data_IF_534808946217
#
_entry.id   IF_534808946217
#
_cell.length_a   1.000
_cell.length_b   1.000
_cell.length_c   1.000
_cell.angle_alpha   90.00
_cell.angle_beta   90.00
_cell.angle_gamma   90.00
#
_symmetry.space_group_name_H-M   'P 1'
#
loop_
_entity.id
_entity.type
_entity.pdbx_description
1 polymer ?
#
# COMPACT_ATOMS: atom_id res chain seq x y z
N UNK A 1 39.73 -5.05 -10.11
CA UNK A 1 39.15 -6.57 -10.64
C UNK A 1 38.99 -7.57 -8.61
N UNK A 2 38.65 -8.04 -8.75
CA UNK A 2 38.22 -9.79 -8.41
C UNK A 2 38.96 -9.53 -6.73
N UNK A 3 38.10 -10.34 -5.69
CA UNK A 3 37.16 -11.01 -5.45
C UNK A 3 36.98 -11.98 -4.09
N UNK A 4 36.58 -11.68 -3.26
CA UNK A 4 36.25 -12.81 -1.85
C UNK A 4 34.75 -13.08 -1.78
N UNK A 5 34.65 -13.80 -2.75
CA UNK A 5 33.65 -14.92 -2.34
C UNK A 5 33.84 -16.15 -1.67
N UNK A 6 33.93 -16.26 -0.37
CA UNK A 6 34.38 -17.49 0.36
C UNK A 6 33.95 -17.35 2.06
N UNK A 7 32.62 -17.41 2.32
CA UNK A 7 32.27 -17.61 4.11
C UNK A 7 31.06 -18.12 3.65
N UNK A 8 31.25 -19.61 3.16
CA UNK A 8 30.29 -20.29 2.82
C UNK A 8 30.88 -21.23 4.13
N UNK A 9 29.56 -20.98 5.91
CA UNK A 9 30.33 -21.95 6.95
C UNK A 9 28.28 -22.11 7.34
N UNK A 10 27.85 -22.71 7.15
CA UNK A 10 27.39 -24.12 8.27
C UNK A 10 26.24 -23.50 9.42
N UNK A 11 25.41 -23.59 9.85
CA UNK A 11 24.47 -23.90 10.18
C UNK A 11 23.67 -25.13 10.22
N UNK A 12 23.75 -26.79 10.71
CA UNK A 12 22.92 -27.52 10.21
C UNK A 12 22.11 -27.71 11.29
N UNK A 13 20.74 -27.30 11.10
CA UNK A 13 19.79 -27.17 12.09
C UNK A 13 19.42 -29.16 12.23
N UNK A 14 19.69 -29.69 12.77
CA UNK A 14 18.77 -30.98 12.73
C UNK A 14 17.44 -31.51 13.87
N UNK A 15 16.73 -32.33 13.49
CA UNK A 15 16.51 -33.47 13.91
C UNK A 15 14.93 -33.55 13.34
N UNK A 16 14.57 -34.76 13.26
CA UNK A 16 13.92 -35.90 13.60
C UNK A 16 12.16 -35.08 13.11
N UNK A 17 11.10 -36.01 12.43
CA UNK A 17 11.09 -36.95 11.75
C UNK A 17 9.31 -37.15 11.67
N UNK A 18 9.06 -38.83 11.05
CA UNK A 18 7.43 -39.13 11.38
C UNK A 18 6.62 -38.86 10.12
N UNK A 19 6.65 -39.83 9.08
CA UNK A 19 5.82 -39.68 7.93
C UNK A 19 4.60 -40.43 8.82
N UNK A 20 3.59 -39.52 8.36
CA UNK A 20 2.01 -40.55 8.36
C UNK A 20 1.44 -40.55 6.83
N UNK A 21 0.61 -41.56 6.20
CA UNK A 21 -0.08 -41.98 5.08
C UNK A 21 -1.21 -41.38 4.93
N UNK A 22 -0.97 -41.14 3.86
CA UNK A 22 -3.16 -40.75 3.34
C UNK A 22 -3.63 -41.96 3.00
N UNK A 23 -5.38 -41.97 3.90
CA UNK A 23 -5.50 -42.18 2.04
C UNK A 23 -6.99 -41.50 2.10
N UNK A 24 -7.79 -41.17 0.28
CA UNK A 24 -8.83 -41.43 0.20
C UNK A 24 -10.28 -40.58 1.12
N UNK A 25 -10.92 -39.82 0.56
CA UNK A 25 -11.78 -39.76 0.47
C UNK A 25 -12.16 -39.05 -1.30
N UNK A 26 -12.20 -39.45 -2.17
CA UNK A 26 -13.00 -38.87 -3.39
C UNK A 26 -14.69 -38.48 -3.51
N UNK A 27 -14.74 -37.29 -3.28
CA UNK A 27 -15.80 -36.28 -3.30
C UNK A 27 -16.24 -36.11 -4.50
N UNK A 28 -16.42 -37.18 -5.75
CA UNK A 28 -17.01 -36.60 -7.06
C UNK A 28 -18.08 -35.91 -6.91
N UNK A 29 -18.11 -34.57 -6.42
CA UNK A 29 -19.29 -33.63 -6.77
C UNK A 29 -19.29 -32.89 -8.45
N UNK A 30 -19.63 -33.16 -9.45
CA UNK A 30 -20.55 -32.84 -10.71
C UNK A 30 -20.81 -31.41 -10.60
N UNK A 31 -20.06 -30.24 -11.42
CA UNK A 31 -20.82 -28.97 -11.24
C UNK A 31 -21.11 -28.99 -12.78
N UNK A 32 -22.32 -29.73 -13.26
CA UNK A 32 -23.24 -29.55 -14.48
C UNK A 32 -23.47 -28.24 -15.18
N UNK A 33 -22.80 -27.96 -15.88
CA UNK A 33 -23.01 -26.67 -16.53
C UNK A 33 -23.31 -25.60 -16.40
N UNK A 34 -22.95 -24.09 -16.23
CA UNK A 34 -23.46 -22.88 -16.27
C UNK A 34 -21.92 -21.94 -17.11
N UNK A 35 -22.14 -21.91 -18.29
CA UNK A 35 -21.28 -21.52 -19.21
C UNK A 35 -22.10 -20.16 -19.36
N UNK A 36 -21.48 -18.72 -18.55
CA UNK A 36 -22.12 -17.50 -19.12
C UNK A 36 -21.09 -17.06 -20.08
N UNK A 37 -21.27 -17.51 -21.10
CA UNK A 37 -20.98 -16.69 -22.55
C UNK A 37 -21.40 -15.70 -22.17
N UNK A 38 -19.82 -14.72 -22.05
CA UNK A 38 -19.67 -13.49 -21.95
C UNK A 38 -18.57 -13.09 -22.78
N UNK A 39 -19.05 -13.49 -24.13
CA UNK A 39 -18.08 -12.07 -25.54
C UNK A 39 -16.97 -11.68 -24.64
N UNK A 40 -16.08 -12.35 -25.83
CA UNK A 40 -14.88 -12.25 -26.35
C UNK A 40 -15.06 -11.15 -27.01
N UNK A 41 -15.00 -9.48 -26.11
CA UNK A 41 -14.78 -8.40 -26.78
C UNK A 41 -13.04 -8.14 -26.29
N UNK A 42 -12.13 -8.83 -27.39
CA UNK A 42 -10.81 -8.74 -27.40
C UNK A 42 -10.77 -7.05 -28.06
N UNK A 43 -10.49 -6.26 -27.00
CA UNK A 43 -9.65 -5.06 -27.33
C UNK A 43 -8.13 -5.54 -27.13
N UNK A 44 -7.81 -6.02 -28.09
CA UNK A 44 -6.22 -6.24 -28.30
C UNK A 44 -5.23 -4.45 -28.60
N UNK A 45 -5.86 -4.00 -27.35
CA UNK A 45 -4.86 -3.05 -27.49
C UNK A 45 -3.38 -3.05 -27.31
N UNK A 46 -2.42 -3.52 -28.41
CA UNK A 46 -1.01 -2.70 -28.85
C UNK A 46 -0.96 -1.73 -28.31
N UNK A 47 -0.79 -1.75 -26.49
CA UNK A 47 -0.34 -0.67 -26.70
C UNK A 47 0.97 -0.44 -26.62
N UNK A 48 1.75 -0.23 -27.41
CA UNK A 48 3.24 0.33 -27.18
C UNK A 48 3.51 0.59 -26.16
N UNK A 49 4.81 -0.68 -25.53
CA UNK A 49 4.89 -0.76 -24.21
C UNK A 49 5.97 0.51 -23.98
N UNK A 50 6.71 1.37 -24.85
CA UNK A 50 7.30 2.72 -24.87
C UNK A 50 6.04 3.55 -24.33
N UNK A 51 4.65 3.66 -24.49
CA UNK A 51 4.15 4.07 -24.34
C UNK A 51 3.20 4.37 -22.98
N UNK A 52 3.13 3.24 -22.33
CA UNK A 52 2.75 2.27 -21.13
C UNK A 52 4.02 3.10 -20.39
N UNK A 53 5.42 2.86 -20.36
CA UNK A 53 6.10 3.25 -19.77
C UNK A 53 6.31 4.67 -19.42
N UNK A 54 5.95 5.22 -20.84
CA UNK A 54 6.12 7.04 -19.86
C UNK A 54 4.70 6.99 -19.17
N UNK A 55 3.86 6.96 -19.70
CA UNK A 55 2.43 7.10 -18.54
C UNK A 55 2.47 6.70 -17.33
N UNK A 56 3.11 5.54 -17.14
CA UNK A 56 3.43 5.55 -15.83
C UNK A 56 4.91 6.22 -15.08
N UNK A 57 5.51 6.80 -15.47
CA UNK A 57 6.43 8.02 -15.31
C UNK A 57 5.96 8.91 -14.91
N UNK A 58 5.10 9.32 -15.47
CA UNK A 58 4.53 10.63 -15.55
C UNK A 58 3.39 10.76 -14.00
N UNK A 59 3.22 9.50 -13.91
CA UNK A 59 2.04 9.42 -12.90
C UNK A 59 2.75 9.29 -11.69
N UNK A 60 4.06 8.46 -11.59
CA UNK A 60 4.90 8.42 -10.37
C UNK A 60 5.59 9.78 -10.42
N UNK A 61 5.78 10.75 -11.15
CA UNK A 61 6.08 12.43 -10.75
C UNK A 61 5.35 12.83 -10.25
N UNK A 62 4.35 12.76 -10.89
CA UNK A 62 2.81 13.46 -10.23
C UNK A 62 2.79 13.14 -8.74
N UNK A 63 2.40 11.94 -8.55
CA UNK A 63 2.63 11.95 -7.24
C UNK A 63 3.55 12.04 -6.51
N UNK A 64 4.72 12.12 -6.63
CA UNK A 64 5.57 12.32 -5.72
C UNK A 64 5.37 13.97 -5.03
N UNK A 65 5.05 14.96 -6.49
CA UNK A 65 4.39 16.22 -6.28
C UNK A 65 3.63 16.46 -5.27
N UNK A 66 2.55 15.61 -5.37
CA UNK A 66 1.39 15.55 -4.57
C UNK A 66 1.47 15.27 -3.44
N UNK A 67 2.83 14.34 -3.29
CA UNK A 67 3.01 14.02 -1.66
C UNK A 67 3.78 15.25 -0.86
N UNK A 68 5.00 15.82 -1.90
CA UNK A 68 5.47 16.80 -1.23
C UNK A 68 4.32 18.02 -0.82
N UNK A 69 3.68 18.59 -1.38
CA UNK A 69 2.43 19.25 -1.53
C UNK A 69 1.29 19.09 0.50
N UNK A 70 1.63 17.67 0.07
CA UNK A 70 0.22 17.27 1.49
C UNK A 70 1.07 17.24 2.74
N UNK A 71 2.19 16.98 2.31
CA UNK A 71 3.15 17.09 3.70
C UNK A 71 3.37 18.32 4.22
N UNK A 72 3.83 19.57 3.08
CA UNK A 72 4.06 20.87 3.46
C UNK A 72 2.46 21.30 4.20
N UNK A 73 1.52 21.12 3.49
CA UNK A 73 -0.14 21.23 3.88
C UNK A 73 -0.18 20.60 5.57
N UNK A 74 -0.16 19.39 5.83
CA UNK A 74 0.09 18.47 6.77
C UNK A 74 1.29 19.29 7.81
N UNK A 75 2.42 19.92 7.74
CA UNK A 75 3.16 20.92 8.38
C UNK A 75 2.64 22.09 8.41
N UNK A 76 1.96 22.65 7.95
CA UNK A 76 0.92 24.09 8.11
C UNK A 76 -0.19 23.84 9.23
N UNK A 77 -1.36 22.41 9.22
CA UNK A 77 -2.24 22.44 9.69
C UNK A 77 -1.72 22.00 11.39
N UNK A 78 -0.51 21.22 11.71
CA UNK A 78 0.09 20.64 12.66
C UNK A 78 0.89 22.07 12.91
N UNK A 79 1.28 23.39 13.20
CA UNK A 79 1.70 24.55 13.51
C UNK A 79 0.17 25.23 14.00
N UNK A 80 -1.30 25.45 12.96
CA UNK A 80 -2.08 25.90 13.75
C UNK A 80 -2.66 25.08 14.67
N UNK A 81 -2.03 23.70 14.69
CA UNK A 81 -3.23 23.02 15.76
C UNK A 81 -2.44 23.26 16.73
N UNK A 82 -1.13 23.39 17.19
CA UNK A 82 -0.18 23.93 18.20
C UNK A 82 -0.55 25.19 18.68
N UNK A 83 -0.71 25.93 17.92
CA UNK A 83 -0.99 27.49 18.51
C UNK A 83 -2.36 27.17 18.94
N UNK A 84 -3.64 27.01 18.92
CA UNK A 84 -4.62 26.72 19.00
C UNK A 84 -4.38 26.01 20.00
N UNK A 85 -3.86 25.04 20.53
CA UNK A 85 -3.69 24.59 22.04
C UNK A 85 -3.13 25.83 22.72
N UNK A 86 -2.11 26.04 22.45
CA UNK A 86 -1.57 27.45 23.02
C UNK A 86 -2.34 27.87 23.54
N UNK A 87 -3.15 28.46 22.61
CA UNK A 87 -4.07 29.61 23.07
C UNK A 87 -5.41 29.56 24.17
N UNK A 88 -5.50 27.58 23.86
CA UNK A 88 -7.03 27.75 24.83
C UNK A 88 -6.54 26.84 25.66
N UNK A 89 -7.33 27.22 26.32
CA UNK A 89 -7.42 26.68 28.09
C UNK A 89 -8.27 25.02 27.31
N UNK A 90 -7.59 24.07 27.07
CA UNK A 90 -8.26 22.51 27.00
C UNK A 90 -8.75 21.96 28.01
N UNK A 91 -8.30 22.74 29.17
CA UNK A 91 -9.37 22.13 30.71
C UNK A 91 -10.55 22.86 30.63
N UNK A 92 -10.68 23.40 29.87
CA UNK A 92 -12.50 24.58 30.52
C UNK A 92 -12.83 24.47 29.17
N UNK A 93 -12.77 24.68 27.96
CA UNK A 93 -13.69 24.18 26.57
C UNK A 93 -13.40 23.27 25.68
N UNK A 94 -14.15 22.36 25.32
CA UNK A 94 -13.57 21.87 24.29
C UNK A 94 -13.52 21.99 22.92
N UNK A 95 -12.46 23.11 22.21
CA UNK A 95 -12.76 23.29 20.86
C UNK A 95 -13.14 22.58 19.85
N UNK A 96 -14.30 22.80 19.12
CA UNK A 96 -14.07 21.92 17.99
C UNK A 96 -13.19 22.29 16.77
N UNK A 97 -12.41 23.56 16.45
CA UNK A 97 -11.82 24.12 15.79
C UNK A 97 -11.07 23.02 15.77
N UNK A 98 -9.70 22.74 17.15
CA UNK A 98 -8.89 21.93 17.26
C UNK A 98 -8.97 20.84 16.93
N UNK A 99 -10.84 19.83 16.92
CA UNK A 99 -10.90 18.22 16.56
C UNK A 99 -11.05 18.62 15.01
N UNK A 100 -11.68 19.28 14.42
CA UNK A 100 -11.69 19.69 13.07
C UNK A 100 -10.29 19.80 12.33
N UNK A 101 -9.30 20.44 12.69
CA UNK A 101 -8.14 20.53 12.07
C UNK A 101 -7.04 19.04 12.66
N UNK A 102 -7.55 18.16 13.57
CA UNK A 102 -6.93 17.09 13.86
C UNK A 102 -7.20 15.94 12.68
N UNK A 103 -8.78 16.12 12.72
CA UNK A 103 -9.34 14.82 11.74
C UNK A 103 -8.82 15.17 10.48
N UNK A 104 -8.60 16.39 9.60
CA UNK A 104 -7.87 17.09 8.94
C UNK A 104 -6.68 16.11 8.64
N UNK A 105 -5.41 16.11 9.42
CA UNK A 105 -4.40 15.89 9.53
C UNK A 105 -4.27 14.65 9.43
N UNK A 106 -5.28 13.67 10.27
CA UNK A 106 -5.33 12.55 9.92
C UNK A 106 -5.83 12.12 8.64
N UNK A 107 -6.78 12.69 7.66
CA UNK A 107 -6.78 12.46 6.48
C UNK A 107 -6.02 12.68 5.38
N UNK A 108 -5.19 13.99 5.84
CA UNK A 108 -4.02 14.22 4.81
C UNK A 108 -3.11 12.64 4.86
N UNK A 109 -2.65 12.48 6.35
CA UNK A 109 -1.86 11.34 6.63
C UNK A 109 -1.94 10.15 5.85
N UNK A 110 -3.43 9.79 5.70
CA UNK A 110 -3.76 8.77 4.79
C UNK A 110 -3.63 8.76 3.75
N UNK A 111 -3.92 9.98 3.07
CA UNK A 111 -3.58 10.76 1.52
C UNK A 111 -2.35 10.18 1.16
N UNK A 112 -1.05 10.49 2.01
CA UNK A 112 0.09 10.54 1.63
C UNK A 112 0.61 9.21 1.68
N UNK A 113 0.34 8.05 2.74
CA UNK A 113 0.60 6.67 2.93
C UNK A 113 -0.19 6.46 1.54
N UNK A 114 -1.17 6.26 1.02
CA UNK A 114 -1.80 5.78 -0.14
C UNK A 114 -0.91 6.22 -1.08
N UNK A 115 -0.70 7.49 -1.41
CA UNK A 115 0.29 8.33 -2.12
C UNK A 115 1.67 7.60 -2.38
N UNK A 116 1.88 7.16 -1.08
CA UNK A 116 4.09 6.47 -1.37
C UNK A 116 3.82 5.48 -1.66
N UNK A 117 2.19 4.43 -1.54
CA UNK A 117 2.95 3.19 -2.25
C UNK A 117 3.09 2.78 -3.94
N UNK A 118 2.10 4.15 -4.47
CA UNK A 118 2.68 3.75 -5.84
C UNK A 118 0.72 3.91 -6.53
#
# INVERSE_FOLDING_TARGET
MNGTRREALKFITGAAGVAVLAPLLCGAQDPSQQNPSKTNASGDTNEDPALESKRVKNALEQNQKDIKKNIERLFQLAAELKDEVEKTDATTTLSLVMLRKTEEIEKLARQIREKAKG
#
